data_IF_391295849330
#
_entry.id   IF_391295849330
#
_cell.length_a   1.000
_cell.length_b   1.000
_cell.length_c   1.000
_cell.angle_alpha   90.00
_cell.angle_beta   90.00
_cell.angle_gamma   90.00
#
_symmetry.space_group_name_H-M   'P 1'
#
loop_
_entity.id
_entity.type
_entity.pdbx_description
1 polymer ?
#
# COMPACT_ATOMS: atom_id res chain seq x y z
N UNK A 1 -18.64 0.28 -7.67
CA UNK A 1 -18.90 0.54 -6.25
C UNK A 1 -17.41 0.80 -5.73
N UNK A 2 -15.99 -0.10 -5.54
CA UNK A 2 -15.35 0.35 -5.01
C UNK A 2 -14.73 2.00 -4.98
N UNK A 3 -14.55 2.34 -6.05
CA UNK A 3 -14.32 3.88 -6.41
C UNK A 3 -15.29 4.52 -5.79
N UNK A 4 -16.50 4.11 -6.15
CA UNK A 4 -17.48 4.82 -4.84
C UNK A 4 -17.13 5.21 -3.44
N UNK A 5 -17.08 4.20 -3.22
CA UNK A 5 -16.59 4.19 -1.68
C UNK A 5 -15.51 4.58 -0.99
N UNK A 6 -14.33 4.32 -1.69
CA UNK A 6 -13.30 5.10 -1.86
C UNK A 6 -13.25 6.61 -1.55
N UNK A 7 -13.79 7.16 -2.71
CA UNK A 7 -14.66 8.55 -2.53
C UNK A 7 -15.09 8.88 -1.72
N UNK A 8 -16.11 8.31 -1.05
CA UNK A 8 -16.83 8.68 0.67
C UNK A 8 -15.97 8.55 1.39
N UNK A 9 -15.25 7.64 1.76
CA UNK A 9 -14.56 7.63 2.83
C UNK A 9 -13.45 8.83 2.81
N UNK A 10 -12.58 8.94 1.62
CA UNK A 10 -12.06 10.13 1.17
C UNK A 10 -12.50 11.71 1.67
N UNK A 11 -13.46 12.08 1.36
CA UNK A 11 -14.47 12.54 1.54
C UNK A 11 -14.43 12.95 2.90
N UNK A 12 -14.99 12.12 3.75
CA UNK A 12 -15.50 12.29 5.05
C UNK A 12 -14.11 12.44 5.85
N UNK A 13 -12.59 12.04 5.31
CA UNK A 13 -11.56 11.60 6.31
C UNK A 13 -11.24 12.81 6.11
N UNK A 14 -11.43 13.75 4.98
CA UNK A 14 -10.77 15.03 4.40
C UNK A 14 -11.80 16.36 4.48
N UNK A 15 -12.58 16.02 5.34
CA UNK A 15 -13.61 17.11 5.41
C UNK A 15 -14.00 17.59 6.60
N UNK A 16 -12.63 17.15 7.94
CA UNK A 16 -12.44 17.58 8.84
C UNK A 16 -12.42 19.17 9.10
N UNK A 17 -11.50 19.45 8.26
CA UNK A 17 -11.14 21.33 8.52
C UNK A 17 -11.78 21.94 7.08
N UNK A 18 -12.16 23.53 7.57
CA UNK A 18 -12.11 24.40 6.16
C UNK A 18 -10.74 24.24 5.54
N UNK A 19 -11.36 24.21 4.66
CA UNK A 19 -9.32 24.24 3.13
C UNK A 19 -9.19 22.85 3.52
N UNK A 20 -8.81 22.06 4.16
CA UNK A 20 -8.29 20.93 3.77
C UNK A 20 -8.11 20.53 2.59
N UNK A 21 -7.30 20.12 2.37
CA UNK A 21 -6.98 18.83 0.67
C UNK A 21 -7.16 17.49 1.25
N UNK A 22 -7.01 17.03 0.00
CA UNK A 22 -6.67 15.24 0.17
C UNK A 22 -5.13 15.10 0.19
N UNK A 23 -4.03 14.61 1.35
CA UNK A 23 -3.02 14.52 0.95
C UNK A 23 -2.06 13.30 0.64
N UNK A 24 -2.67 11.93 1.49
CA UNK A 24 -2.10 10.62 0.93
C UNK A 24 -3.57 9.41 0.78
N UNK A 25 -3.58 8.79 0.23
CA UNK A 25 -4.65 7.44 -0.08
C UNK A 25 -4.19 6.43 -0.24
N UNK A 26 -4.02 5.52 0.56
CA UNK A 26 -3.79 4.38 1.06
C UNK A 26 -3.81 3.28 1.07
N UNK A 27 -4.14 2.38 -0.37
CA UNK A 27 -4.46 0.82 -0.46
C UNK A 27 -3.91 -0.22 0.01
N UNK A 28 -4.20 -0.98 0.50
CA UNK A 28 -3.75 -2.58 0.69
C UNK A 28 -4.85 -3.47 0.64
N UNK A 29 -4.91 -4.42 -0.40
CA UNK A 29 -6.00 -4.94 -0.99
C UNK A 29 -5.24 -6.17 -1.83
N UNK A 30 -6.07 -7.57 -2.07
CA UNK A 30 -5.60 -8.47 -2.54
C UNK A 30 -6.69 -8.54 -4.04
N UNK A 31 -7.69 -7.58 -4.53
CA UNK A 31 -7.96 -7.61 -5.46
C UNK A 31 -7.49 -6.44 -6.63
N UNK A 32 -7.52 -6.78 -7.78
CA UNK A 32 -7.28 -6.03 -9.59
C UNK A 32 -7.94 -4.45 -9.16
N UNK A 33 -9.37 -4.78 -9.33
CA UNK A 33 -10.30 -3.55 -8.94
C UNK A 33 -10.21 -2.61 -7.87
N UNK A 34 -9.43 -2.59 -7.00
CA UNK A 34 -9.49 -1.92 -5.50
C UNK A 34 -7.65 -1.41 -6.08
N UNK A 35 -7.19 -1.92 -6.65
CA UNK A 35 -5.75 -1.32 -7.22
C UNK A 35 -6.17 0.03 -8.81
N UNK A 36 -7.30 -0.56 -8.95
CA UNK A 36 -8.04 0.22 -10.18
C UNK A 36 -8.44 1.69 -9.67
N UNK A 37 -9.63 0.80 -8.64
CA UNK A 37 -10.27 2.07 -8.13
C UNK A 37 -9.56 3.09 -7.48
N UNK A 38 -8.44 2.78 -6.48
CA UNK A 38 -7.46 4.09 -6.28
C UNK A 38 -6.59 5.13 -7.37
N UNK A 39 -6.49 4.35 -8.23
CA UNK A 39 -6.27 5.13 -9.70
C UNK A 39 -6.95 5.83 -10.42
N UNK A 40 -8.02 5.02 -10.48
CA UNK A 40 -9.29 6.33 -11.11
C UNK A 40 -9.74 7.29 -9.75
N UNK A 41 -9.53 7.56 -8.50
CA UNK A 41 -9.86 8.10 -7.64
C UNK A 41 -8.98 9.55 -7.88
N UNK A 42 -7.37 9.59 -7.92
CA UNK A 42 -6.90 10.48 -8.47
C UNK A 42 -7.20 11.26 -9.75
N UNK A 43 -7.54 10.21 -10.62
CA UNK A 43 -7.38 10.89 -11.98
C UNK A 43 -8.78 11.15 -12.20
N UNK A 44 -9.71 11.56 -11.75
CA UNK A 44 -11.68 11.64 -11.47
C UNK A 44 -11.70 13.02 -10.84
N UNK A 45 -10.79 13.25 -9.72
CA UNK A 45 -10.58 13.73 -8.81
C UNK A 45 -10.63 15.37 -9.40
N UNK A 46 -11.54 16.26 -9.40
CA UNK A 46 -11.24 17.86 -9.70
C UNK A 46 -11.18 18.38 -8.31
N UNK A 47 -9.94 19.24 -8.45
CA UNK A 47 -9.07 19.16 -7.10
C UNK A 47 -8.92 20.75 -7.42
N UNK A 48 -8.56 21.48 -6.02
CA UNK A 48 -8.29 23.12 -5.89
C UNK A 48 -6.41 22.43 -6.10
N UNK A 49 -6.09 23.72 -7.05
CA UNK A 49 -4.89 23.56 -7.50
C UNK A 49 -3.71 23.67 -6.47
N UNK A 50 -3.83 23.58 -5.26
CA UNK A 50 -2.81 23.21 -4.26
C UNK A 50 -2.66 22.27 -3.51
N UNK A 51 -3.91 21.00 -4.21
CA UNK A 51 -3.94 19.80 -3.89
C UNK A 51 -2.46 19.19 -4.19
N UNK A 52 -2.43 18.52 -3.89
CA UNK A 52 -1.33 17.44 -4.01
C UNK A 52 -1.56 16.07 -3.47
N UNK A 53 -2.67 15.40 -3.82
CA UNK A 53 -3.10 13.68 -3.52
C UNK A 53 -2.09 13.21 -3.76
N UNK A 54 -1.65 11.81 -3.28
CA UNK A 54 -0.69 11.05 -3.53
C UNK A 54 -1.34 9.71 -3.56
N UNK A 55 -1.29 8.78 -4.35
CA UNK A 55 -2.39 7.48 -4.14
C UNK A 55 -1.17 6.09 -4.60
N UNK A 56 -1.23 5.61 -3.25
CA UNK A 56 -0.21 4.38 -3.34
C UNK A 56 -0.90 2.54 -2.96
N UNK A 57 -0.76 2.24 -3.99
CA UNK A 57 -1.47 0.64 -4.34
C UNK A 57 -0.05 -0.32 -3.83
N UNK A 58 -0.65 -1.60 -2.97
CA UNK A 58 0.26 -2.25 -2.68
C UNK A 58 -1.51 -3.77 -2.75
N UNK A 59 -0.95 -4.45 -3.93
CA UNK A 59 -1.68 -5.62 -4.08
C UNK A 59 -0.95 -6.83 -3.90
N UNK A 60 -1.79 -7.25 -2.53
CA UNK A 60 -0.76 -8.19 -2.07
C UNK A 60 -1.59 -9.72 -2.47
N UNK A 61 -0.62 -11.24 -2.13
CA UNK A 61 -1.43 -11.86 -2.46
C UNK A 61 -2.64 -12.67 -1.52
N UNK A 62 -3.73 -13.38 -2.48
CA UNK A 62 -4.51 -13.72 -2.08
C UNK A 62 -4.55 -15.07 -0.94
N UNK A 63 -5.28 -14.96 0.05
CA UNK A 63 -5.62 -16.62 0.99
C UNK A 63 -4.38 -16.52 1.28
N UNK A 64 -4.15 -15.45 2.77
CA UNK A 64 -2.92 -15.84 3.28
C UNK A 64 -3.44 -16.72 4.09
N UNK A 65 -2.09 -17.02 5.27
CA UNK A 65 -2.24 -18.28 6.18
C UNK A 65 -1.98 -17.01 6.87
N UNK A 66 -2.56 -17.27 8.64
CA UNK A 66 -2.73 -16.46 9.58
C UNK A 66 -1.28 -16.12 9.92
N UNK A 67 -0.26 -16.94 9.71
CA UNK A 67 1.23 -16.60 10.14
C UNK A 67 1.66 -15.60 8.78
N UNK A 68 1.55 -15.34 7.51
CA UNK A 68 1.31 -14.48 6.61
C UNK A 68 0.65 -13.42 7.00
N UNK A 69 -0.22 -13.57 7.05
CA UNK A 69 -1.08 -12.47 7.33
C UNK A 69 -0.64 -11.40 8.77
N UNK A 70 -0.32 -12.47 9.61
CA UNK A 70 0.36 -11.65 10.95
C UNK A 70 1.79 -10.84 10.61
N UNK A 71 2.36 -11.73 9.89
CA UNK A 71 4.15 -11.23 9.15
C UNK A 71 3.90 -9.96 8.19
N UNK A 72 2.72 -10.20 7.34
CA UNK A 72 2.62 -8.60 6.36
C UNK A 72 2.01 -7.68 7.51
N UNK A 73 1.05 -7.36 8.21
CA UNK A 73 0.46 -6.78 9.26
C UNK A 73 1.87 -6.24 10.16
N UNK A 74 2.65 -7.33 10.40
CA UNK A 74 3.84 -6.65 11.39
C UNK A 74 4.84 -5.92 10.41
N UNK A 75 5.15 -6.34 8.90
CA UNK A 75 5.84 -5.47 7.74
C UNK A 75 4.94 -4.10 7.99
N UNK A 76 3.92 -4.11 7.16
CA UNK A 76 3.00 -3.10 6.90
C UNK A 76 2.99 -1.90 7.70
N UNK A 77 3.16 -2.35 9.30
CA UNK A 77 3.21 -1.02 10.34
C UNK A 77 4.33 -0.77 10.52
N UNK A 78 5.65 -1.43 10.05
CA UNK A 78 6.63 -0.66 10.22
C UNK A 78 7.64 0.38 9.08
N UNK A 79 6.56 -0.20 7.56
CA UNK A 79 6.59 0.55 6.52
C UNK A 79 5.58 1.70 6.01
N UNK A 80 4.72 1.59 7.31
CA UNK A 80 3.43 3.06 7.20
C UNK A 80 4.17 4.42 7.13
N UNK A 81 4.72 4.24 8.07
CA UNK A 81 5.55 5.98 7.47
C UNK A 81 6.47 6.16 6.51
N UNK A 82 7.15 5.13 6.01
CA UNK A 82 7.96 5.07 4.65
C UNK A 82 6.57 5.63 3.50
N UNK A 83 5.72 4.44 4.14
CA UNK A 83 4.72 4.94 2.78
C UNK A 83 4.01 6.20 2.63
N UNK A 84 3.83 6.71 3.92
CA UNK A 84 3.19 8.53 4.08
C UNK A 84 3.71 9.07 3.97
N UNK A 85 5.02 9.29 4.33
CA UNK A 85 6.26 10.19 4.02
C UNK A 85 6.54 10.10 2.57
N UNK A 86 6.77 8.97 1.63
CA UNK A 86 6.90 8.80 0.30
C UNK A 86 6.17 9.45 -0.14
N UNK A 87 7.42 10.97 -1.04
CA UNK A 87 6.32 11.83 -1.87
C UNK A 87 6.28 11.73 -3.45
N UNK A 88 5.19 10.54 -3.41
CA UNK A 88 5.10 9.98 -5.00
C UNK A 88 3.61 9.16 -4.88
N UNK A 89 3.48 8.91 -5.92
CA UNK A 89 2.54 7.60 -6.23
C UNK A 89 3.05 6.29 -6.72
N UNK A 90 3.03 5.32 -5.61
CA UNK A 90 3.28 4.22 -6.32
C UNK A 90 1.94 2.66 -6.41
N UNK A 91 2.29 1.88 -7.24
CA UNK A 91 1.22 0.96 -7.44
C UNK A 91 2.18 -0.20 -7.56
N UNK A 92 1.98 -1.49 -6.60
CA UNK A 92 2.91 -2.64 -6.24
C UNK A 92 1.84 -3.65 -6.80
N UNK A 93 2.34 -4.77 -7.52
CA UNK A 93 1.83 -5.91 -7.36
C UNK A 93 2.40 -6.72 -6.91
N UNK A 94 2.71 -7.30 -5.79
CA UNK A 94 3.30 -7.88 -4.77
C UNK A 94 3.01 -9.89 -5.17
N UNK A 95 1.86 -9.71 -6.04
CA UNK A 95 1.74 -11.02 -6.59
C UNK A 95 2.04 -11.77 -7.48
N UNK A 96 2.68 -10.87 -8.28
CA UNK A 96 3.67 -11.07 -9.31
C UNK A 96 5.18 -10.88 -8.95
N UNK A 97 5.59 -9.91 -8.26
CA UNK A 97 6.46 -9.14 -7.89
C UNK A 97 7.97 -10.54 -7.96
N UNK A 98 8.95 -10.34 -8.61
CA UNK A 98 10.17 -11.35 -8.29
C UNK A 98 10.76 -11.41 -6.71
N UNK A 99 10.44 -10.59 -6.26
CA UNK A 99 11.01 -10.29 -4.89
C UNK A 99 10.26 -9.04 -4.28
N UNK A 100 9.48 -9.30 -3.69
CA UNK A 100 8.35 -8.08 -2.74
C UNK A 100 9.06 -7.14 -2.16
N UNK A 101 10.05 -7.10 -1.72
CA UNK A 101 10.87 -6.24 -0.57
C UNK A 101 11.57 -5.70 -1.54
N UNK A 102 12.27 -6.14 -2.78
CA UNK A 102 12.72 -5.49 -3.84
C UNK A 102 11.87 -4.46 -4.68
N UNK A 103 11.15 -4.80 -5.03
CA UNK A 103 9.54 -4.16 -5.57
C UNK A 103 9.49 -2.80 -5.03
N UNK A 104 9.63 -3.12 -3.02
CA UNK A 104 9.11 -1.71 -2.18
C UNK A 104 10.28 -0.84 -2.32
N UNK A 105 11.30 -1.78 -1.97
CA UNK A 105 13.27 -0.91 -1.72
C UNK A 105 12.77 0.04 -3.08
N UNK A 106 12.56 -0.20 -4.61
CA UNK A 106 13.04 0.31 -5.47
C UNK A 106 11.82 1.86 -5.86
N UNK A 107 10.12 1.35 -5.49
CA UNK A 107 9.66 2.76 -5.17
C UNK A 107 9.92 3.07 -4.26
N UNK A 108 10.50 2.65 -3.13
CA UNK A 108 10.25 3.78 -2.39
C UNK A 108 11.96 4.72 -1.97
N UNK A 109 12.92 4.65 -2.88
CA UNK A 109 14.10 5.03 -2.84
C UNK A 109 14.95 4.54 -1.97
N UNK A 110 14.85 2.80 -1.33
CA UNK A 110 15.31 2.55 0.25
C UNK A 110 16.09 1.52 -0.37
N UNK A 111 17.17 0.79 -0.27
CA UNK A 111 18.01 0.32 -0.72
C UNK A 111 18.03 -0.81 -0.15
N UNK A 112 18.63 -0.49 1.50
CA UNK A 112 18.49 -0.59 2.66
C UNK A 112 17.63 -2.08 3.13
N UNK A 113 16.34 -1.84 2.58
CA UNK A 113 15.41 -2.64 2.59
C UNK A 113 15.38 -4.12 2.24
N UNK A 114 16.57 -4.21 1.30
CA UNK A 114 16.93 -5.57 0.45
C UNK A 114 17.72 -6.36 1.60
N UNK A 115 18.45 -5.46 2.55
CA UNK A 115 19.33 -6.30 3.44
C UNK A 115 18.60 -6.91 4.81
N UNK A 116 17.40 -6.33 4.88
CA UNK A 116 16.10 -6.84 5.82
C UNK A 116 16.14 -8.46 5.51
N UNK A 117 15.97 -9.39 6.87
CA UNK A 117 16.07 -10.15 6.93
C UNK A 117 14.08 -10.92 7.11
N UNK A 118 13.60 -9.91 6.41
CA UNK A 118 12.32 -10.12 6.58
C UNK A 118 12.03 -11.16 6.20
N UNK A 119 10.75 -12.38 7.01
CA UNK A 119 10.72 -13.49 6.22
C UNK A 119 10.11 -13.73 5.04
N UNK A 120 10.39 -14.70 3.71
CA UNK A 120 9.74 -14.51 2.44
C UNK A 120 8.45 -15.38 2.90
N UNK A 121 8.37 -15.92 4.03
CA UNK A 121 7.16 -16.53 3.82
C UNK A 121 5.60 -15.76 4.05
N UNK A 122 5.96 -14.65 4.70
CA UNK A 122 4.94 -13.21 4.18
C UNK A 122 4.23 -13.35 2.97
N UNK A 123 5.05 -13.61 2.24
CA UNK A 123 4.94 -13.38 0.74
C UNK A 123 4.34 -14.31 0.43
N UNK A 124 3.96 -15.71 0.66
CA UNK A 124 3.61 -16.58 0.18
C UNK A 124 4.55 -18.06 -0.60
N UNK A 125 6.06 -17.22 -0.55
CA UNK A 125 7.03 -17.79 -1.46
C UNK A 125 7.84 -19.12 -0.88
N UNK A 126 7.55 -19.26 0.48
CA UNK A 126 8.30 -20.46 1.82
C UNK A 126 7.49 -20.69 2.54
N UNK A 127 7.93 -22.01 2.51
CA UNK A 127 7.56 -22.83 3.83
C UNK A 127 7.23 -21.68 5.28
N UNK A 128 6.46 -22.35 6.15
CA UNK A 128 6.15 -21.60 7.79
C UNK A 128 7.78 -21.44 8.07
N UNK A 129 7.49 -20.28 8.39
CA UNK A 129 9.27 -19.65 9.53
C UNK A 129 8.99 -21.11 10.75
N UNK A 130 10.34 -21.63 10.86
CA UNK A 130 10.86 -21.86 12.37
C UNK A 130 10.45 -21.24 13.35
N UNK A 131 9.39 -21.38 14.40
CA UNK A 131 9.36 -21.18 15.42
C UNK A 131 10.65 -19.87 16.30
N UNK A 132 11.70 -19.91 15.77
CA UNK A 132 12.80 -19.35 16.22
C UNK A 132 13.13 -18.00 15.48
N UNK A 133 12.66 -17.32 14.93
CA UNK A 133 12.38 -15.89 14.14
C UNK A 133 11.10 -15.41 14.54
#
# INVERSE_FOLDING_TARGET
AKLAAMQQEACSFYSQYPEQTWKNVLSFGDMRYEHEAVQALSHRRTAPSRERLRTKALLLPPTPSLSELTLRLKFSRLMLQAYVRHNGDFYLDLREAANPLQAIADALGMPDLIESNFPQHAWGRSGLPSREE
#
